data_IF_911640525996
#
_entry.id   IF_911640525996
#
_cell.length_a   1.000
_cell.length_b   1.000
_cell.length_c   1.000
_cell.angle_alpha   90.00
_cell.angle_beta   90.00
_cell.angle_gamma   90.00
#
_symmetry.space_group_name_H-M   'P 1'
#
loop_
_entity.id
_entity.type
_entity.pdbx_description
1 polymer ?
#
# COMPACT_ATOMS: atom_id res chain seq x y z
N UNK A 1 -0.46 1.40 -18.23
CA UNK A 1 -1.53 0.80 -16.91
C UNK A 1 -1.89 1.09 -15.88
N UNK A 2 -2.50 1.45 -15.33
CA UNK A 2 -2.48 2.28 -13.71
C UNK A 2 -2.61 0.95 -12.83
N UNK A 3 -1.49 0.97 -11.83
CA UNK A 3 -1.08 0.46 -11.21
C UNK A 3 -2.05 0.46 -9.62
N UNK A 4 -2.89 -0.55 -9.40
CA UNK A 4 -3.75 -1.04 -8.36
C UNK A 4 -3.82 -0.81 -7.02
N UNK A 5 -2.43 -1.61 -7.30
CA UNK A 5 -1.83 -2.29 -5.53
C UNK A 5 -0.39 -2.04 -5.76
N UNK A 6 0.08 -1.48 -4.52
CA UNK A 6 1.14 -1.06 -3.56
C UNK A 6 1.73 -2.46 -3.16
N UNK A 7 3.02 -2.63 -2.93
CA UNK A 7 4.15 -3.55 -2.27
C UNK A 7 4.94 -2.77 -1.45
N UNK A 8 5.38 -3.51 -0.21
CA UNK A 8 5.75 -3.40 0.84
C UNK A 8 7.25 -2.43 0.46
N UNK A 9 7.60 -2.23 -0.70
CA UNK A 9 8.60 -1.84 -0.70
C UNK A 9 8.45 -0.16 -1.10
N UNK A 10 6.94 -0.29 -2.25
CA UNK A 10 6.56 1.09 -2.66
C UNK A 10 5.79 1.35 -1.23
N UNK A 11 4.78 1.11 -0.59
CA UNK A 11 4.96 1.82 0.13
C UNK A 11 5.78 2.59 1.95
N UNK A 12 7.08 1.50 1.66
CA UNK A 12 8.34 2.03 2.27
C UNK A 12 8.50 3.37 1.72
N UNK A 13 8.89 3.75 0.38
CA UNK A 13 9.30 4.85 -0.39
C UNK A 13 8.19 5.89 -0.59
N UNK A 14 7.29 5.83 -0.39
CA UNK A 14 6.28 6.68 -0.46
C UNK A 14 5.63 6.87 1.18
N UNK A 15 6.14 6.30 2.52
CA UNK A 15 5.81 6.98 3.64
C UNK A 15 7.43 7.28 3.74
N UNK A 16 8.58 7.04 3.32
CA UNK A 16 9.75 7.52 3.71
C UNK A 16 9.90 6.20 5.28
N UNK A 17 10.02 5.39 5.32
CA UNK A 17 9.99 4.16 6.39
C UNK A 17 10.81 2.96 6.21
N UNK A 18 11.41 2.49 7.03
CA UNK A 18 11.78 0.73 6.83
C UNK A 18 10.89 0.31 6.26
N UNK A 19 11.21 -0.78 5.31
CA UNK A 19 10.92 -2.08 4.94
C UNK A 19 10.16 -2.76 5.98
N UNK A 20 10.44 -3.01 7.01
CA UNK A 20 9.96 -3.53 8.59
C UNK A 20 8.71 -3.05 8.94
N UNK A 21 8.93 -1.18 8.73
CA UNK A 21 7.69 -0.77 9.10
C UNK A 21 6.63 -0.72 8.20
N UNK A 22 6.92 -0.37 6.97
CA UNK A 22 5.85 -0.32 5.76
C UNK A 22 5.14 -1.88 5.93
N UNK A 23 5.86 -3.23 6.07
CA UNK A 23 5.40 -4.38 6.07
C UNK A 23 4.04 -4.27 7.38
N UNK A 24 4.58 -3.46 8.73
CA UNK A 24 3.74 -3.85 9.81
C UNK A 24 2.60 -2.74 9.29
N UNK A 25 2.36 -1.68 8.58
CA UNK A 25 1.23 -1.01 8.19
C UNK A 25 0.89 -1.83 7.27
N UNK A 26 0.79 -2.39 6.62
CA UNK A 26 0.22 -3.32 5.12
C UNK A 26 -0.72 -4.39 6.23
N UNK A 27 0.16 -5.07 6.90
CA UNK A 27 -0.30 -6.23 7.64
C UNK A 27 -1.16 -5.61 8.67
N UNK A 28 -1.68 -4.49 9.59
CA UNK A 28 -2.81 -4.02 10.00
C UNK A 28 -3.79 -3.32 8.76
N UNK A 29 -3.17 -2.76 8.03
CA UNK A 29 -4.63 -2.74 6.47
C UNK A 29 -4.94 -4.00 6.23
N UNK A 30 -4.74 -4.86 6.16
CA UNK A 30 -4.55 -6.08 5.42
C UNK A 30 -5.63 -6.28 6.87
N UNK A 31 -5.63 -6.55 8.07
CA UNK A 31 -6.14 -7.11 9.24
C UNK A 31 -7.51 -6.39 9.34
N UNK A 32 -7.58 -5.11 8.92
CA UNK A 32 -8.60 -4.19 8.57
C UNK A 32 -9.70 -4.55 7.57
N UNK A 33 -9.00 -4.68 6.35
CA UNK A 33 -10.21 -5.62 5.63
C UNK A 33 -10.48 -7.02 5.49
N UNK A 34 -9.67 -7.56 5.99
CA UNK A 34 -10.47 -8.99 6.81
C UNK A 34 -11.37 -8.72 6.97
N UNK A 35 -11.30 -7.99 8.65
CA UNK A 35 -12.44 -7.48 9.50
C UNK A 35 -13.78 -7.14 8.60
N UNK A 36 -13.66 -6.63 7.42
CA UNK A 36 -14.72 -5.87 6.58
C UNK A 36 -15.06 -6.78 5.83
N UNK A 37 -14.53 -8.29 5.75
CA UNK A 37 -15.06 -8.80 4.98
C UNK A 37 -14.24 -9.20 3.62
N UNK A 38 -13.25 -8.39 3.19
CA UNK A 38 -12.68 -8.43 2.32
C UNK A 38 -10.96 -9.50 2.16
N UNK A 39 -10.41 -9.87 0.95
CA UNK A 39 -9.67 -10.79 0.39
C UNK A 39 -8.17 -9.97 0.85
N UNK A 40 -7.55 -10.28 1.23
CA UNK A 40 -6.04 -9.53 1.26
C UNK A 40 -5.03 -10.41 0.75
N UNK A 41 -3.84 -10.09 0.45
CA UNK A 41 -2.26 -10.18 0.04
C UNK A 41 -1.36 -9.65 1.34
N UNK A 42 -0.51 -10.81 1.62
CA UNK A 42 0.15 -10.55 2.59
C UNK A 42 1.57 -9.34 1.63
N UNK A 43 1.70 -8.40 2.22
CA UNK A 43 2.97 -7.63 1.52
C UNK A 43 2.38 -7.06 0.28
N UNK A 44 1.12 -6.64 0.27
CA UNK A 44 0.34 -5.79 -0.92
C UNK A 44 -0.74 -5.09 -0.45
N UNK A 45 -1.37 -3.93 -0.88
CA UNK A 45 -2.21 -3.41 -0.20
C UNK A 45 -2.97 -2.55 -1.50
N UNK A 46 -4.36 -1.91 -1.79
CA UNK A 46 -4.82 -1.67 -2.41
C UNK A 46 -4.50 -0.04 -2.53
N UNK A 47 -4.00 0.55 -3.40
CA UNK A 47 -3.92 1.81 -3.45
C UNK A 47 -5.23 2.76 -3.14
N UNK A 48 -6.07 2.11 -3.56
CA UNK A 48 -7.50 3.30 -2.78
C UNK A 48 -7.58 2.90 -1.30
N UNK A 49 -7.27 1.95 -0.40
CA UNK A 49 -7.14 2.04 0.79
C UNK A 49 -5.73 2.36 1.08
N UNK A 50 -4.68 2.73 0.77
CA UNK A 50 -4.03 3.15 1.65
C UNK A 50 -4.04 4.53 0.88
N UNK A 51 -4.79 5.12 0.34
CA UNK A 51 -4.54 6.45 0.42
C UNK A 51 -5.77 7.28 0.78
N UNK A 52 -6.83 6.28 1.36
CA UNK A 52 -7.32 6.40 2.61
C UNK A 52 -6.98 6.34 4.03
N UNK A 53 -5.94 5.72 3.85
CA UNK A 53 -5.04 5.52 5.47
C UNK A 53 -4.51 6.40 5.83
N UNK A 54 -3.61 6.68 4.14
CA UNK A 54 -2.46 7.86 4.52
C UNK A 54 -3.32 8.81 3.43
N UNK A 55 -4.04 10.29 3.69
CA UNK A 55 -4.69 10.70 2.54
C UNK A 55 -3.58 11.77 2.51
N UNK A 56 -2.40 12.30 3.09
CA UNK A 56 -1.60 13.00 2.91
C UNK A 56 0.00 12.86 2.38
N UNK A 57 -0.10 11.89 2.25
CA UNK A 57 1.16 10.33 1.34
C UNK A 57 0.42 10.51 -0.06
N UNK A 58 0.82 11.14 -1.03
CA UNK A 58 0.95 11.55 -2.39
C UNK A 58 1.95 10.16 -2.85
N UNK A 59 1.21 9.23 -3.61
CA UNK A 59 1.25 8.36 -4.23
C UNK A 59 2.33 8.73 -5.42
N UNK A 60 3.59 8.75 -6.11
CA UNK A 60 4.09 9.20 -6.85
C UNK A 60 4.27 8.22 -8.22
N UNK A 61 3.64 9.45 -9.14
CA UNK A 61 3.43 9.03 -10.34
C UNK A 61 3.73 7.60 -11.36
N UNK A 62 5.32 7.48 -10.69
CA UNK A 62 6.19 6.64 -10.99
C UNK A 62 6.13 4.83 -10.58
N UNK A 63 5.09 5.07 -9.29
CA UNK A 63 5.15 3.67 -8.67
C UNK A 63 2.93 3.66 -9.24
N UNK A 64 2.53 4.19 -9.76
CA UNK A 64 1.71 4.14 -10.51
C UNK A 64 1.48 4.00 -12.13
N UNK A 65 2.14 4.11 -12.65
CA UNK A 65 2.56 3.95 -14.41
C UNK A 65 3.52 2.65 -14.31
N UNK A 66 3.78 1.82 -13.50
CA UNK A 66 4.44 0.42 -13.68
C UNK A 66 5.68 0.55 -14.86
N UNK A 67 6.63 0.06 -14.30
CA UNK A 67 8.10 0.15 -15.16
C UNK A 67 7.40 -1.09 -16.59
N UNK A 68 7.13 -0.49 -17.38
CA UNK A 68 6.83 -1.57 -19.05
C UNK A 68 8.40 -1.77 -19.18
#
# INVERSE_FOLDING_TARGET
MIKNVLTSKEVANVLEVSASTACKYIKRMNEEMEQQGYFTISGRVPVKMFQEKFPYHKIPEEILKGKE
#
